data_IF_844140910308
#
_entry.id   IF_844140910308
#
_cell.length_a   1.000
_cell.length_b   1.000
_cell.length_c   1.000
_cell.angle_alpha   90.00
_cell.angle_beta   90.00
_cell.angle_gamma   90.00
#
_symmetry.space_group_name_H-M   'P 1'
#
loop_
_entity.id
_entity.type
_entity.pdbx_description
1 polymer ?
#
# COMPACT_ATOMS: atom_id res chain seq x y z
N UNK A 1 -5.91 21.50 38.44
CA UNK A 1 -4.15 20.81 38.22
C UNK A 1 -4.78 19.34 37.59
N UNK A 2 -6.23 18.54 37.92
CA UNK A 2 -6.47 17.52 37.32
C UNK A 2 -6.31 17.57 36.03
N UNK A 3 -7.50 18.06 35.88
CA UNK A 3 -7.63 18.14 34.15
C UNK A 3 -6.82 18.34 33.06
N UNK A 4 -5.62 18.84 33.30
CA UNK A 4 -4.56 19.14 32.29
C UNK A 4 -3.82 17.62 32.08
N UNK A 5 -3.85 16.47 33.23
CA UNK A 5 -3.45 14.92 33.17
C UNK A 5 -4.44 14.38 32.15
N UNK A 6 -5.49 14.48 32.14
CA UNK A 6 -5.83 13.77 31.75
C UNK A 6 -6.01 13.91 29.81
N UNK A 7 -6.06 15.12 29.78
CA UNK A 7 -5.57 15.75 28.13
C UNK A 7 -4.49 15.35 27.83
N UNK A 8 -3.21 15.12 28.44
CA UNK A 8 -2.23 14.13 27.94
C UNK A 8 -2.14 12.77 27.79
N UNK A 9 -3.20 12.21 28.90
CA UNK A 9 -3.04 10.89 28.45
C UNK A 9 -4.01 10.43 27.37
N UNK A 10 -4.90 11.08 27.22
CA UNK A 10 -5.57 10.77 25.47
C UNK A 10 -4.52 11.45 24.96
N UNK A 11 -4.02 11.83 24.66
CA UNK A 11 -2.82 13.05 23.43
C UNK A 11 -1.56 11.02 23.71
N UNK A 12 -1.37 10.51 24.57
CA UNK A 12 -0.70 9.58 24.19
C UNK A 12 -1.13 7.95 23.86
N UNK A 13 -2.56 7.81 24.01
CA UNK A 13 -3.36 7.02 23.33
C UNK A 13 -3.51 6.77 21.74
N UNK A 14 -3.32 8.45 21.36
CA UNK A 14 -3.12 8.10 20.02
C UNK A 14 -2.04 7.59 19.50
N UNK A 15 -0.80 7.43 20.05
CA UNK A 15 0.65 6.93 19.88
C UNK A 15 0.74 5.65 19.34
N UNK A 16 -0.17 4.84 20.01
CA UNK A 16 -0.35 3.78 19.61
C UNK A 16 -1.06 2.70 18.44
N UNK A 17 -1.41 3.48 17.68
CA UNK A 17 -2.20 3.25 16.02
C UNK A 17 -1.45 3.09 15.30
N UNK A 18 -0.25 2.62 15.27
CA UNK A 18 0.45 2.46 13.97
C UNK A 18 0.52 1.29 13.28
N UNK A 19 -0.76 0.77 13.13
CA UNK A 19 -0.93 -0.71 12.34
C UNK A 19 -1.89 -0.29 11.72
N UNK A 20 -1.83 1.13 10.58
CA UNK A 20 -2.52 1.60 9.54
C UNK A 20 -1.65 1.37 8.50
N UNK A 21 -0.30 0.74 8.25
CA UNK A 21 -0.22 0.81 7.19
C UNK A 21 -0.60 -0.49 6.51
N UNK A 22 -0.66 -1.40 6.92
CA UNK A 22 -0.83 -3.00 6.58
C UNK A 22 -2.29 -3.07 6.07
N UNK A 23 -3.24 -2.38 6.42
CA UNK A 23 -4.63 -2.51 5.42
C UNK A 23 -4.55 -1.50 4.48
N UNK A 24 -3.67 -0.26 4.49
CA UNK A 24 -3.61 0.18 3.10
C UNK A 24 -2.66 -0.56 2.06
N UNK A 25 -1.71 -0.82 2.48
CA UNK A 25 -1.22 -2.23 1.39
C UNK A 25 -1.88 -3.06 1.16
N UNK A 26 -2.34 -3.75 1.52
CA UNK A 26 -3.64 -4.73 1.39
C UNK A 26 -4.52 -4.22 -0.12
N UNK A 27 -5.51 -3.21 0.33
CA UNK A 27 -6.55 -2.01 -0.02
C UNK A 27 -5.34 -1.75 -1.48
N UNK A 28 -4.38 -0.88 -1.60
CA UNK A 28 -3.56 -1.01 -2.63
C UNK A 28 -3.09 -1.80 -3.69
N UNK A 29 -2.90 -3.18 -3.34
CA UNK A 29 -2.12 -4.38 -3.71
C UNK A 29 -3.64 -4.90 -4.45
N UNK A 30 -4.87 -4.79 -3.84
CA UNK A 30 -6.13 -5.22 -4.48
C UNK A 30 -6.37 -4.51 -5.73
N UNK A 31 -6.42 -3.32 -5.37
CA UNK A 31 -6.50 -2.22 -6.47
C UNK A 31 -5.66 -2.21 -7.79
N UNK A 32 -4.32 -2.84 -7.41
CA UNK A 32 -3.41 -2.66 -8.32
C UNK A 32 -4.11 -4.40 -9.65
N UNK A 33 -4.29 -5.41 -8.77
CA UNK A 33 -4.55 -6.38 -9.16
C UNK A 33 -5.63 -6.42 -10.40
N UNK A 34 -7.17 -5.70 -9.71
CA UNK A 34 -8.27 -5.72 -9.89
C UNK A 34 -7.47 -5.01 -11.44
N UNK A 35 -6.69 -3.23 -11.64
CA UNK A 35 -6.64 -2.90 -12.68
C UNK A 35 -6.04 -3.94 -13.63
N UNK A 36 -4.57 -4.96 -13.12
CA UNK A 36 -4.23 -5.63 -13.79
C UNK A 36 -5.21 -6.66 -15.14
N UNK A 37 -6.02 -7.15 -14.48
CA UNK A 37 -7.24 -8.15 -14.70
C UNK A 37 -7.99 -7.38 -15.79
N UNK A 38 -8.30 -6.14 -15.19
CA UNK A 38 -9.30 -5.41 -16.92
C UNK A 38 -8.14 -5.46 -17.59
N UNK A 39 -7.09 -4.70 -17.47
CA UNK A 39 -6.06 -4.29 -18.37
C UNK A 39 -5.64 -5.76 -19.62
N UNK A 40 -5.80 -6.90 -18.66
CA UNK A 40 -5.59 -8.11 -19.72
C UNK A 40 -6.89 -8.48 -20.33
N UNK A 41 -7.95 -8.55 -19.82
CA UNK A 41 -9.09 -8.76 -20.50
C UNK A 41 -9.18 -7.74 -21.69
N UNK A 42 -9.30 -6.40 -21.35
CA UNK A 42 -9.40 -5.24 -22.80
C UNK A 42 -8.11 -5.79 -23.83
N UNK A 43 -7.12 -5.98 -23.31
CA UNK A 43 -5.66 -6.39 -24.07
C UNK A 43 -6.50 -8.05 -24.91
N UNK A 44 -7.01 -9.03 -24.26
CA UNK A 44 -7.56 -10.19 -24.90
C UNK A 44 -8.74 -9.70 -25.94
N UNK A 45 -9.79 -8.75 -25.66
CA UNK A 45 -10.59 -8.21 -26.50
C UNK A 45 -10.45 -7.77 -27.41
N UNK A 46 -9.05 -6.68 -27.23
CA UNK A 46 -8.66 -6.54 -28.61
C UNK A 46 -7.62 -7.41 -29.52
N UNK A 47 -7.15 -8.17 -29.25
CA UNK A 47 -6.34 -9.32 -29.89
C UNK A 47 -7.55 -10.06 -30.69
N UNK A 48 -8.70 -10.29 -30.04
CA UNK A 48 -9.86 -11.37 -30.47
C UNK A 48 -10.61 -10.27 -31.54
N UNK A 49 -10.46 -8.95 -31.94
CA UNK A 49 -10.84 -7.88 -32.88
C UNK A 49 -10.06 -8.46 -34.11
N UNK A 50 -8.73 -8.08 -33.54
CA UNK A 50 -7.47 -8.16 -34.32
C UNK A 50 -7.28 -9.65 -35.21
N UNK A 51 -8.37 -10.25 -35.48
CA UNK A 51 -7.76 -11.81 -35.62
C UNK A 51 -6.72 -12.73 -34.70
N UNK A 52 -5.97 -12.10 -33.69
CA UNK A 52 -5.42 -13.09 -33.01
C UNK A 52 -3.61 -12.21 -33.63
N UNK A 53 -3.65 -11.23 -34.18
CA UNK A 53 -2.27 -10.96 -34.63
C UNK A 53 -1.84 -9.75 -33.32
N UNK A 54 -0.87 -10.20 -32.93
CA UNK A 54 -0.31 -9.26 -31.92
C UNK A 54 0.43 -8.40 -31.93
N UNK A 55 0.98 -8.08 -33.43
CA UNK A 55 1.51 -7.10 -33.91
C UNK A 55 0.53 -5.63 -34.27
N UNK A 56 -0.70 -6.14 -34.11
CA UNK A 56 -1.56 -4.78 -34.34
C UNK A 56 -2.47 -4.18 -33.34
N UNK A 57 -2.72 -5.08 -31.90
CA UNK A 57 -2.93 -4.17 -30.57
C UNK A 57 -2.40 -3.07 -30.49
N UNK A 58 -1.20 -2.51 -30.87
CA UNK A 58 -0.89 -1.53 -30.29
C UNK A 58 -0.58 -0.90 -29.16
N UNK A 59 -0.17 -1.67 -27.86
CA UNK A 59 0.13 -2.17 -26.86
C UNK A 59 0.68 -3.37 -26.16
N UNK A 60 2.00 -3.23 -25.65
CA UNK A 60 2.51 -4.69 -25.00
C UNK A 60 1.48 -5.57 -24.52
N UNK A 61 1.40 -6.92 -24.15
CA UNK A 61 1.01 -7.64 -23.35
C UNK A 61 1.60 -7.50 -21.99
N UNK A 62 0.74 -7.02 -20.66
CA UNK A 62 1.71 -6.72 -19.43
C UNK A 62 1.47 -8.02 -18.89
N UNK A 63 3.57 -8.18 -18.41
CA UNK A 63 3.63 -9.58 -17.84
C UNK A 63 3.35 -9.35 -16.34
N UNK A 64 3.57 -10.37 -15.64
CA UNK A 64 3.72 -10.39 -14.14
C UNK A 64 4.54 -9.57 -13.29
N UNK A 65 5.87 -9.68 -14.63
CA UNK A 65 7.67 -9.09 -13.76
C UNK A 65 7.03 -7.49 -14.13
N UNK A 66 5.91 -6.81 -14.65
CA UNK A 66 6.07 -5.71 -15.05
C UNK A 66 5.25 -5.15 -13.63
N UNK A 67 4.74 -5.79 -13.18
CA UNK A 67 3.84 -5.59 -11.81
C UNK A 67 4.83 -5.58 -10.86
N UNK A 68 5.39 -4.47 -10.49
CA UNK A 68 6.26 -3.97 -9.59
C UNK A 68 5.69 -3.45 -7.98
N UNK A 69 5.46 -4.48 -7.25
CA UNK A 69 5.31 -4.48 -5.76
C UNK A 69 6.47 -3.31 -5.31
N UNK A 70 6.00 -2.15 -4.50
CA UNK A 70 6.68 -1.21 -3.89
C UNK A 70 7.22 -1.97 -2.56
N UNK A 71 7.65 -3.05 -2.10
CA UNK A 71 8.60 -3.88 -1.32
C UNK A 71 8.75 -2.78 -0.71
N UNK A 72 8.77 -2.53 1.33
CA UNK A 72 8.75 -1.86 1.53
C UNK A 72 10.34 -2.13 2.11
N UNK A 73 11.27 -1.51 2.12
CA UNK A 73 12.60 -2.18 2.24
C UNK A 73 12.97 -2.56 3.83
N UNK A 74 12.29 -2.32 5.15
CA UNK A 74 12.04 -2.89 6.42
C UNK A 74 11.65 -4.28 6.29
N UNK A 75 10.34 -4.98 5.51
CA UNK A 75 10.05 -5.76 5.25
C UNK A 75 11.11 -6.98 5.14
N UNK A 76 11.93 -6.72 4.17
CA UNK A 76 13.13 -7.57 3.93
C UNK A 76 13.79 -8.06 4.55
N UNK A 77 14.35 -6.74 5.97
CA UNK A 77 15.19 -7.41 6.72
C UNK A 77 14.32 -8.54 7.90
N UNK A 78 12.89 -8.31 7.97
CA UNK A 78 12.14 -8.95 9.34
C UNK A 78 11.89 -10.53 8.98
N UNK A 79 11.50 -10.36 7.18
CA UNK A 79 11.56 -11.80 6.64
C UNK A 79 12.55 -12.98 6.57
N UNK A 80 13.71 -11.92 6.20
CA UNK A 80 15.12 -12.93 5.75
C UNK A 80 15.63 -13.06 7.79
N UNK A 81 14.91 -11.82 8.52
CA UNK A 81 15.31 -12.33 9.99
C UNK A 81 14.64 -13.48 10.44
N UNK A 82 13.65 -13.38 10.32
CA UNK A 82 11.98 -14.37 10.25
C UNK A 82 12.79 -16.06 10.28
N UNK A 83 13.26 -15.74 8.76
CA UNK A 83 13.81 -17.10 7.85
C UNK A 83 14.88 -17.58 8.48
N UNK A 84 16.04 -16.86 9.09
CA UNK A 84 17.22 -16.98 9.70
C UNK A 84 16.89 -17.77 11.08
N UNK A 85 15.86 -17.09 11.96
CA UNK A 85 15.40 -17.74 13.11
C UNK A 85 14.90 -19.04 13.08
N UNK A 86 13.79 -19.39 12.19
CA UNK A 86 13.31 -20.82 11.87
C UNK A 86 14.51 -21.41 11.44
N UNK A 87 15.67 -21.35 10.73
CA UNK A 87 16.56 -22.10 10.73
C UNK A 87 17.19 -22.70 11.90
N UNK A 88 17.88 -21.53 12.67
CA UNK A 88 18.11 -21.37 14.03
C UNK A 88 17.90 -22.90 15.15
N UNK A 89 16.22 -22.52 14.86
CA UNK A 89 15.32 -23.34 16.01
C UNK A 89 15.09 -24.89 15.11
N UNK A 90 15.46 -24.82 13.88
CA UNK A 90 15.27 -26.27 13.69
C UNK A 90 16.74 -26.66 13.92
N UNK A 91 17.64 -26.51 13.67
CA UNK A 91 19.37 -26.68 13.83
C UNK A 91 19.34 -26.88 14.96
N UNK A 92 19.17 -26.30 16.14
CA UNK A 92 18.83 -26.60 17.27
C UNK A 92 18.07 -27.73 17.67
N UNK A 93 16.68 -27.58 17.11
CA UNK A 93 15.92 -29.39 17.50
C UNK A 93 16.85 -30.24 17.21
N UNK A 94 17.34 -30.10 15.90
CA UNK A 94 18.39 -31.38 15.78
C UNK A 94 19.62 -31.48 16.42
N UNK A 95 19.73 -30.75 16.58
CA UNK A 95 21.27 -30.93 17.72
C UNK A 95 20.66 -31.55 19.34
N UNK A 96 19.51 -31.54 19.38
CA UNK A 96 19.01 -31.96 20.80
C UNK A 96 18.57 -33.11 20.85
N UNK A 97 17.87 -33.46 19.30
CA UNK A 97 17.73 -34.80 18.84
C UNK A 97 19.07 -35.93 19.09
N UNK A 98 19.84 -35.61 18.43
CA UNK A 98 21.21 -36.18 18.45
C UNK A 98 21.89 -36.44 19.51
N UNK A 99 21.86 -35.63 20.60
CA UNK A 99 22.34 -35.52 22.38
C UNK A 99 21.38 -36.37 22.65
N UNK A 100 20.23 -36.56 22.52
CA UNK A 100 19.16 -37.78 23.18
C UNK A 100 19.55 -38.82 23.35
N UNK A 101 19.31 -39.35 21.42
CA UNK A 101 19.27 -40.31 21.31
C UNK A 101 20.13 -41.10 21.20
N UNK A 102 21.43 -40.41 21.48
CA UNK A 102 23.21 -41.26 21.92
C UNK A 102 23.57 -41.93 20.74
N UNK A 103 23.55 -41.84 18.96
CA UNK A 103 23.39 -42.19 17.83
C UNK A 103 24.95 -42.75 17.71
N UNK A 104 24.90 -44.39 18.33
CA UNK A 104 25.76 -45.05 17.46
C UNK A 104 25.72 -45.53 15.89
N UNK A 105 26.43 -44.28 15.11
CA UNK A 105 26.84 -44.47 13.91
C UNK A 105 26.63 -45.44 13.19
N UNK A 106 25.26 -46.02 13.07
CA UNK A 106 24.69 -47.05 11.84
C UNK A 106 23.96 -45.86 10.90
N UNK A 107 25.18 -46.20 9.73
CA UNK A 107 24.62 -45.78 8.54
C UNK A 107 23.14 -46.73 7.70
N UNK A 108 21.84 -46.24 8.19
CA UNK A 108 21.23 -46.07 7.96
C UNK A 108 20.46 -44.44 7.05
N UNK A 109 21.12 -44.33 5.64
CA UNK A 109 20.20 -43.52 4.82
C UNK A 109 19.19 -43.90 4.95
N UNK A 110 18.24 -43.22 5.95
CA UNK A 110 16.69 -43.20 4.95
C UNK A 110 16.73 -41.91 4.55
N UNK A 111 16.43 -41.90 3.36
CA UNK A 111 15.78 -40.88 2.20
C UNK A 111 14.51 -40.36 3.25
N UNK A 112 14.45 -39.48 3.90
CA UNK A 112 13.57 -38.64 4.47
C UNK A 112 12.70 -37.80 3.14
N UNK A 113 11.96 -38.58 2.71
CA UNK A 113 10.83 -38.28 1.60
C UNK A 113 10.31 -36.68 1.79
N UNK A 114 11.07 -35.70 1.26
CA UNK A 114 10.47 -34.14 0.93
C UNK A 114 9.00 -34.51 1.22
N UNK A 115 8.34 -34.60 2.45
CA UNK A 115 7.13 -34.24 2.79
C UNK A 115 7.46 -32.59 2.91
N UNK A 116 7.59 -31.84 1.12
CA UNK A 116 6.81 -30.77 0.77
C UNK A 116 5.65 -30.31 2.04
N UNK A 117 6.24 -29.56 3.20
CA UNK A 117 4.94 -29.26 3.86
C UNK A 117 4.28 -28.28 2.42
N UNK A 118 3.06 -28.90 2.06
CA UNK A 118 2.13 -28.55 1.28
C UNK A 118 2.33 -26.90 1.18
N UNK A 119 2.54 -26.85 -0.01
CA UNK A 119 2.47 -25.09 -0.04
C UNK A 119 1.24 -24.73 0.40
N UNK A 120 1.09 -23.96 1.43
CA UNK A 120 -0.37 -22.98 1.80
C UNK A 120 -0.67 -22.63 0.43
N UNK A 121 -1.69 -23.89 -0.40
CA UNK A 121 -1.65 -23.10 -2.03
C UNK A 121 -2.45 -21.94 -1.88
N UNK A 122 -2.06 -20.89 -2.48
CA UNK A 122 -2.65 -19.56 -2.86
C UNK A 122 -4.04 -19.81 -2.95
N UNK A 123 -5.15 -20.67 -1.64
CA UNK A 123 -6.40 -20.84 -1.65
C UNK A 123 -6.68 -19.10 -1.61
N UNK A 124 -5.85 -18.23 -1.32
CA UNK A 124 -6.58 -16.87 -0.37
C UNK A 124 -6.60 -15.74 -1.94
N UNK A 125 -6.22 -16.59 -2.87
CA UNK A 125 -6.70 -15.63 -4.40
C UNK A 125 -7.42 -16.49 -4.99
N UNK A 126 -8.30 -17.75 -5.06
CA UNK A 126 -9.37 -18.60 -5.64
C UNK A 126 -10.51 -17.90 -4.69
N UNK A 127 -10.55 -17.69 -3.41
CA UNK A 127 -11.97 -17.46 -3.05
C UNK A 127 -12.20 -16.00 -3.35
N UNK A 128 -13.12 -15.47 -4.22
CA UNK A 128 -13.20 -13.99 -4.36
C UNK A 128 -13.33 -13.32 -3.25
N UNK A 129 -12.43 -12.78 -3.40
CA UNK A 129 -12.46 -11.81 -1.86
C UNK A 129 -13.41 -10.09 -1.95
N UNK A 130 -14.03 -10.15 -3.17
CA UNK A 130 -14.71 -9.42 -3.38
C UNK A 130 -16.79 -9.67 -2.60
N UNK A 131 -16.91 -10.50 -1.98
CA UNK A 131 -18.03 -11.02 -0.95
C UNK A 131 -17.77 -10.68 0.09
N UNK A 132 -16.55 -10.59 0.55
CA UNK A 132 -16.66 -10.26 2.57
C UNK A 132 -16.49 -8.84 2.25
N UNK A 133 -16.28 -7.70 1.30
CA UNK A 133 -16.56 -6.50 1.48
C UNK A 133 -18.07 -5.89 1.43
N UNK A 134 -18.94 -7.31 0.28
CA UNK A 134 -20.36 -6.69 0.72
C UNK A 134 -20.44 -7.70 1.92
N UNK A 135 -20.58 -8.04 2.81
CA UNK A 135 -20.83 -9.16 3.55
C UNK A 135 -20.79 -7.57 4.96
N UNK A 136 -19.72 -6.96 5.28
CA UNK A 136 -19.04 -6.41 6.11
C UNK A 136 -20.11 -5.33 6.40
N UNK A 137 -20.33 -4.55 5.24
CA UNK A 137 -21.46 -3.60 5.46
C UNK A 137 -23.18 -4.41 5.44
N UNK A 138 -23.27 -5.50 5.10
CA UNK A 138 -24.95 -6.30 5.35
C UNK A 138 -24.67 -6.67 6.91
N UNK A 139 -23.64 -6.99 7.55
CA UNK A 139 -23.31 -8.01 9.18
C UNK A 139 -23.62 -6.70 10.08
N UNK A 140 -24.20 -5.50 9.50
CA UNK A 140 -24.68 -4.57 10.38
C UNK A 140 -26.18 -4.80 10.18
N UNK A 141 -26.68 -5.91 10.01
CA UNK A 141 -27.79 -6.77 10.49
C UNK A 141 -27.97 -7.84 11.66
N UNK A 142 -26.86 -8.19 12.29
CA UNK A 142 -26.30 -9.59 13.52
C UNK A 142 -26.66 -9.06 14.44
N UNK A 143 -26.83 -7.99 14.94
CA UNK A 143 -26.91 -7.09 16.26
C UNK A 143 -27.83 -6.22 16.30
N UNK A 144 -28.69 -5.83 15.59
CA UNK A 144 -30.00 -4.87 15.47
C UNK A 144 -30.41 -4.35 14.26
N UNK A 145 -31.61 -3.95 14.91
CA UNK A 145 -33.07 -3.52 13.73
C UNK A 145 -32.67 -2.60 12.95
N UNK A 146 -31.02 -2.57 12.05
CA UNK A 146 -31.11 -1.05 10.92
C UNK A 146 -32.15 -2.05 9.64
N UNK A 147 -33.39 -1.95 9.52
CA UNK A 147 -33.94 -1.92 8.34
C UNK A 147 -33.23 -1.82 7.24
N UNK A 148 -33.16 -2.35 6.23
CA UNK A 148 -32.44 -1.87 5.12
C UNK A 148 -32.26 -0.65 4.14
N UNK A 149 -33.54 0.34 4.72
CA UNK A 149 -33.96 1.04 4.34
C UNK A 149 -32.82 2.15 5.00
N UNK A 150 -32.59 2.06 6.53
CA UNK A 150 -31.77 2.91 7.36
C UNK A 150 -29.92 2.58 6.31
N UNK A 151 -29.55 1.01 5.85
CA UNK A 151 -28.41 1.23 5.56
C UNK A 151 -27.91 2.25 4.30
N UNK A 152 -29.62 2.16 3.52
CA UNK A 152 -29.13 2.85 2.31
C UNK A 152 -28.88 4.60 2.82
N UNK A 153 -29.47 4.88 3.63
CA UNK A 153 -29.64 6.14 4.31
C UNK A 153 -27.77 6.64 4.60
N UNK A 154 -27.75 5.78 5.52
CA UNK A 154 -26.33 5.58 5.83
C UNK A 154 -25.33 5.61 4.63
N UNK A 155 -25.41 4.57 3.41
CA UNK A 155 -24.69 4.55 2.55
C UNK A 155 -24.61 5.92 1.82
N UNK A 156 -25.98 6.48 1.45
CA UNK A 156 -26.50 7.71 0.53
C UNK A 156 -25.69 8.75 1.78
N UNK A 157 -25.81 8.71 2.97
CA UNK A 157 -25.24 10.14 3.94
C UNK A 157 -23.57 10.12 3.30
N UNK A 158 -22.94 9.14 3.57
CA UNK A 158 -21.39 8.85 3.42
C UNK A 158 -20.90 9.29 1.77
N UNK A 159 -21.42 9.03 1.16
CA UNK A 159 -21.52 9.15 -0.57
C UNK A 159 -21.81 10.71 -1.10
N UNK A 160 -22.42 11.15 -0.09
CA UNK A 160 -22.93 12.83 -0.28
C UNK A 160 -21.81 13.74 0.17
N UNK A 161 -21.45 13.02 1.88
CA UNK A 161 -20.57 13.66 2.76
C UNK A 161 -18.86 13.64 1.57
N UNK A 162 -18.75 12.70 0.78
CA UNK A 162 -17.52 12.56 -0.19
C UNK A 162 -17.62 13.53 -1.03
N UNK A 163 -19.05 13.43 -1.79
CA UNK A 163 -19.23 14.66 -3.14
C UNK A 163 -18.94 15.65 -2.53
N UNK A 164 -19.49 15.83 -1.49
CA UNK A 164 -19.03 17.90 -0.53
C UNK A 164 -17.79 17.75 -0.27
N UNK A 165 -17.11 17.34 0.24
CA UNK A 165 -15.64 16.99 0.50
C UNK A 165 -14.97 17.32 -0.99
N UNK A 166 -15.14 16.16 -1.64
CA UNK A 166 -14.27 16.47 -2.87
C UNK A 166 -14.78 18.25 -3.61
N UNK A 167 -15.87 18.33 -3.62
CA UNK A 167 -16.29 19.70 -4.09
C UNK A 167 -15.66 20.70 -3.51
N UNK A 168 -15.06 20.94 -2.37
CA UNK A 168 -14.52 21.72 -1.14
C UNK A 168 -13.26 21.58 -1.85
N UNK A 169 -12.22 20.51 -2.03
CA UNK A 169 -11.24 20.13 -2.48
C UNK A 169 -11.33 20.55 -3.49
N UNK A 170 -11.62 20.13 -4.39
CA UNK A 170 -12.29 20.98 -6.35
C UNK A 170 -11.94 22.49 -6.16
N UNK A 171 -12.56 23.31 -5.27
CA UNK A 171 -12.50 24.43 -5.23
C UNK A 171 -11.55 25.34 -4.48
N UNK A 172 -10.69 24.84 -3.57
CA UNK A 172 -9.68 24.82 -3.02
C UNK A 172 -8.37 25.31 -3.83
N UNK A 173 -8.37 23.69 -5.06
CA UNK A 173 -7.61 23.69 -6.11
C UNK A 173 -7.58 24.89 -7.43
N UNK A 174 -8.56 24.87 -7.24
CA UNK A 174 -9.44 26.08 -8.15
C UNK A 174 -9.10 27.21 -7.58
N UNK A 175 -8.61 28.00 -6.47
CA UNK A 175 -8.71 28.97 -6.12
C UNK A 175 -7.04 28.96 -5.81
N UNK A 176 -6.59 27.91 -5.66
CA UNK A 176 -4.87 27.99 -5.49
C UNK A 176 -4.21 28.28 -6.62
N UNK A 177 -4.82 27.87 -7.72
CA UNK A 177 -4.44 27.81 -9.21
C UNK A 177 -4.93 29.01 -9.76
N UNK A 178 -5.79 29.55 -9.29
CA UNK A 178 -5.81 31.20 -9.74
C UNK A 178 -4.84 32.06 -8.45
N UNK A 179 -4.74 31.92 -7.40
CA UNK A 179 -3.67 32.71 -7.06
C UNK A 179 -2.07 32.48 -6.83
N UNK A 180 -1.64 31.34 -7.68
CA UNK A 180 -0.57 30.88 -7.97
C UNK A 180 0.13 32.17 -9.04
N UNK A 181 -0.09 32.39 -9.94
CA UNK A 181 0.47 33.74 -10.48
C UNK A 181 0.40 34.80 -10.06
N UNK A 182 -0.26 35.19 -9.28
CA UNK A 182 -0.73 36.55 -9.16
C UNK A 182 0.42 36.62 -7.25
N UNK A 183 0.82 35.47 -7.03
CA UNK A 183 1.66 34.93 -5.68
C UNK A 183 3.48 35.38 -6.74
N UNK A 184 3.51 35.05 -7.82
CA UNK A 184 4.66 34.78 -9.15
C UNK A 184 4.95 36.32 -9.10
N UNK A 185 3.77 37.00 -9.86
CA UNK A 185 3.83 38.81 -10.39
C UNK A 185 4.38 39.07 -9.44
N UNK A 186 4.09 39.64 -8.12
CA UNK A 186 4.65 39.62 -6.55
C UNK A 186 6.15 39.56 -6.67
N UNK A 187 6.43 38.12 -6.33
CA UNK A 187 7.31 37.71 -6.24
C UNK A 187 8.37 38.28 -7.35
N UNK A 188 8.22 38.55 -8.63
CA UNK A 188 9.08 39.08 -9.78
C UNK A 188 9.18 40.27 -9.23
N UNK A 189 8.23 41.20 -9.04
CA UNK A 189 8.95 42.50 -8.51
C UNK A 189 9.46 43.16 -7.48
N UNK A 190 9.50 41.93 -6.01
CA UNK A 190 10.13 42.08 -5.18
C UNK A 190 11.65 41.89 -5.53
N UNK A 191 12.22 40.98 -6.64
CA UNK A 191 12.73 40.14 -7.10
C UNK A 191 13.41 40.98 -8.15
N UNK A 192 12.76 42.11 -9.24
CA UNK A 192 13.30 43.15 -9.82
C UNK A 192 13.55 44.38 -8.56
N UNK A 193 13.01 44.88 -7.97
CA UNK A 193 13.16 45.81 -6.80
C UNK A 193 14.75 45.77 -6.49
N UNK A 194 14.67 44.22 -5.38
CA UNK A 194 15.87 43.81 -5.28
C UNK A 194 17.62 43.78 -6.09
N UNK A 195 16.89 43.15 -7.70
CA UNK A 195 18.36 43.50 -8.35
C UNK A 195 18.63 45.13 -8.82
N UNK A 196 17.66 46.20 -8.97
CA UNK A 196 18.22 47.51 -9.16
C UNK A 196 18.70 47.49 -7.26
N UNK A 197 18.11 47.30 -6.29
CA UNK A 197 18.78 47.92 -5.27
C UNK A 197 20.35 47.54 -5.00
N UNK A 198 20.59 45.99 -6.02
CA UNK A 198 21.75 45.27 -5.71
C UNK A 198 22.92 46.30 -6.99
N UNK A 199 24.24 47.11 -6.34
CA UNK A 199 25.37 47.77 -7.17
C UNK A 199 25.85 46.80 -7.90
N UNK A 200 24.99 46.17 -9.22
CA UNK A 200 25.70 45.41 -10.31
C UNK A 200 26.95 46.25 -11.08
N UNK A 201 28.18 46.14 -10.34
CA UNK A 201 29.42 46.53 -10.85
C UNK A 201 30.68 46.77 -9.70
N UNK A 202 30.19 46.17 -8.54
CA UNK A 202 31.03 45.38 -7.12
C UNK A 202 31.32 44.30 -6.94
N UNK A 203 31.89 43.48 -8.07
CA UNK A 203 32.74 42.49 -7.88
C UNK A 203 33.92 43.14 -7.15
N UNK A 204 34.20 42.42 -6.01
CA UNK A 204 35.35 43.02 -4.91
C UNK A 204 36.28 41.93 -5.19
N UNK A 205 36.46 41.06 -6.26
CA UNK A 205 37.48 39.85 -6.27
C UNK A 205 37.93 39.24 -7.58
N UNK A 206 38.92 40.55 -8.20
CA UNK A 206 40.14 40.38 -8.96
C UNK A 206 40.79 41.27 -8.42
N UNK A 207 41.59 41.12 -7.47
CA UNK A 207 43.07 41.84 -8.05
C UNK A 207 43.82 40.48 -8.17
N UNK A 208 44.81 40.63 -8.94
CA UNK A 208 45.69 39.96 -9.66
C UNK A 208 47.44 39.53 -8.01
#
# INVERSE_FOLDING_TARGET
>A
MRAALSSLRNHLHLKRRTHAPARLWLRNESQILFFADLYQIGWFAVLQIEAGDESKVGFTRLKREDIRYMDDPETFSKKVEKVRQREERQKARLAQVQVEEGWISSDCEMEVDGVEDPEEDDEFFTKGSNQTVMSQVLDCTISGPCSFATAVRIEWSKAWARLRRWEEEVGILTEETRRVPVSHESWATIWEERAHASPVGRNPCIRG
#
